data_IF_911643732145
#
_entry.id   IF_911643732145
#
_cell.length_a   1.000
_cell.length_b   1.000
_cell.length_c   1.000
_cell.angle_alpha   90.00
_cell.angle_beta   90.00
_cell.angle_gamma   90.00
#
_symmetry.space_group_name_H-M   'P 1'
#
loop_
_entity.id
_entity.type
_entity.pdbx_description
1 polymer ?
#
# COMPACT_ATOMS: atom_id res chain seq x y z
N UNK A 1 22.22 -3.12 -6.62
CA UNK A 1 22.18 -2.79 -5.15
C UNK A 1 21.49 -0.83 -5.76
N UNK A 2 21.22 -0.38 -6.98
CA UNK A 2 20.22 0.52 -7.31
C UNK A 2 19.08 0.16 -7.29
N UNK A 3 18.61 -1.53 -7.99
CA UNK A 3 17.27 -1.69 -8.06
C UNK A 3 16.71 -2.14 -6.71
N UNK A 4 17.47 -2.32 -5.93
CA UNK A 4 16.74 -2.64 -4.66
C UNK A 4 16.23 -1.06 -3.56
N UNK A 5 17.06 -0.74 -4.05
CA UNK A 5 16.83 0.85 -3.15
C UNK A 5 15.52 1.45 -4.02
N UNK A 6 15.21 1.45 -5.13
CA UNK A 6 13.86 1.52 -5.85
C UNK A 6 12.78 0.99 -5.45
N UNK A 7 13.35 -0.06 -5.31
CA UNK A 7 12.02 -1.40 -4.64
C UNK A 7 11.28 -0.79 -3.19
N UNK A 8 12.19 -0.84 -2.73
CA UNK A 8 12.38 -0.53 -1.23
C UNK A 8 11.62 0.66 -1.17
N UNK A 9 11.99 2.07 -1.72
CA UNK A 9 11.82 3.09 -1.80
C UNK A 9 10.16 3.02 -2.17
N UNK A 10 9.68 2.50 -3.57
CA UNK A 10 8.42 2.65 -3.98
C UNK A 10 7.77 1.86 -3.49
N UNK A 11 7.60 0.45 -2.59
CA UNK A 11 6.73 -0.32 -1.94
C UNK A 11 6.76 0.99 -0.28
N UNK A 12 8.13 1.43 0.36
CA UNK A 12 7.47 2.62 1.46
C UNK A 12 7.14 3.48 1.29
N UNK A 13 7.17 4.01 0.37
CA UNK A 13 6.09 5.34 0.04
C UNK A 13 4.43 5.01 -0.39
N UNK A 14 4.32 3.69 -1.70
CA UNK A 14 2.94 3.09 -2.05
C UNK A 14 2.44 2.58 -0.70
N UNK A 15 3.13 1.76 0.22
CA UNK A 15 2.65 1.69 1.25
C UNK A 15 1.86 3.15 2.63
N UNK A 16 3.10 4.04 2.84
CA UNK A 16 3.00 5.00 3.62
C UNK A 16 1.51 5.74 3.18
N UNK A 17 1.55 6.13 1.53
CA UNK A 17 -0.16 6.50 1.03
C UNK A 17 -1.03 6.05 0.99
N UNK A 18 -1.13 4.91 1.00
CA UNK A 18 -1.88 3.83 0.98
C UNK A 18 -2.61 3.64 2.35
N UNK A 19 -2.00 3.77 3.74
CA UNK A 19 -2.51 3.85 4.57
C UNK A 19 -2.84 5.07 5.10
N UNK A 20 -2.26 6.05 4.99
CA UNK A 20 -2.77 7.52 4.53
C UNK A 20 -3.83 7.82 4.35
N UNK A 21 -4.07 7.50 2.56
CA UNK A 21 -6.08 7.14 2.38
C UNK A 21 -6.96 6.63 3.07
N UNK A 22 -6.89 5.72 3.43
CA UNK A 22 -6.80 4.21 4.40
C UNK A 22 -7.79 5.39 5.99
N UNK A 23 -6.84 5.61 6.29
CA UNK A 23 -6.87 6.05 7.76
C UNK A 23 -7.41 7.72 7.80
N UNK A 24 -7.06 8.30 6.88
CA UNK A 24 -7.47 9.59 6.43
C UNK A 24 -9.07 9.85 5.98
N UNK A 25 -9.46 9.02 5.00
CA UNK A 25 -10.54 8.64 4.40
C UNK A 25 -11.73 8.16 5.50
N UNK A 26 -11.34 7.19 6.26
CA UNK A 26 -12.05 6.49 7.43
C UNK A 26 -12.54 8.01 8.35
N UNK A 27 -11.13 8.33 9.01
CA UNK A 27 -11.59 9.85 9.92
C UNK A 27 -12.50 10.65 9.20
N UNK A 28 -12.26 11.35 7.99
CA UNK A 28 -12.99 12.00 7.21
C UNK A 28 -14.44 11.65 7.39
N UNK A 29 -14.65 10.49 6.91
CA UNK A 29 -16.03 10.16 6.95
C UNK A 29 -17.05 9.84 8.12
N UNK A 30 -15.70 9.73 9.33
CA UNK A 30 -16.65 9.60 10.76
C UNK A 30 -16.81 11.22 11.19
N UNK A 31 -16.16 12.51 10.46
CA UNK A 31 -16.53 13.57 10.77
C UNK A 31 -17.87 14.24 10.04
N UNK A 32 -17.87 13.61 9.19
CA UNK A 32 -18.81 14.30 8.05
C UNK A 32 -20.42 13.59 7.93
N UNK A 33 -20.44 12.46 8.74
CA UNK A 33 -22.01 11.07 8.80
C UNK A 33 -21.90 10.61 9.86
N UNK A 34 -22.80 10.07 10.61
CA UNK A 34 -22.95 9.23 11.47
C UNK A 34 -23.37 7.65 11.10
N UNK A 35 -23.55 8.00 9.86
CA UNK A 35 -24.08 6.50 9.40
C UNK A 35 -23.09 5.69 8.73
N UNK A 36 -22.69 4.52 9.33
CA UNK A 36 -21.36 3.48 9.56
C UNK A 36 -21.48 3.13 8.36
N UNK A 37 -22.98 2.69 7.37
CA UNK A 37 -22.74 2.30 6.06
C UNK A 37 -22.49 3.05 5.08
N UNK A 38 -22.47 4.63 5.46
CA UNK A 38 -21.58 5.59 4.40
C UNK A 38 -20.27 6.19 4.88
N UNK A 39 -19.99 5.76 5.92
CA UNK A 39 -18.64 6.12 6.48
C UNK A 39 -17.87 4.47 5.52
N UNK A 40 -18.33 3.56 5.38
CA UNK A 40 -17.62 2.33 4.66
C UNK A 40 -17.37 2.23 3.30
N UNK A 41 -18.43 2.89 2.83
CA UNK A 41 -18.45 2.84 1.27
C UNK A 41 -17.50 4.21 0.95
N UNK A 42 -17.67 5.34 2.10
CA UNK A 42 -16.84 6.61 1.38
C UNK A 42 -15.16 5.86 1.28
N UNK A 43 -15.09 5.07 2.72
CA UNK A 43 -13.74 4.65 3.09
C UNK A 43 -13.16 3.72 1.67
N UNK A 44 -14.31 2.95 1.20
CA UNK A 44 -13.94 1.87 0.26
C UNK A 44 -13.66 2.41 -1.11
N UNK A 45 -14.71 3.55 -1.75
CA UNK A 45 -14.18 4.23 -2.62
C UNK A 45 -12.98 4.83 -2.79
N UNK A 46 -12.34 5.85 -1.42
CA UNK A 46 -11.46 6.51 -1.23
C UNK A 46 -9.68 5.42 -1.46
N UNK A 47 -10.33 4.89 -0.81
CA UNK A 47 -9.69 3.38 -0.97
C UNK A 47 -8.84 2.58 -2.14
N UNK A 48 -10.25 2.16 -2.91
CA UNK A 48 -10.07 1.88 -4.01
C UNK A 48 -9.56 2.64 -5.15
N UNK A 49 -10.01 3.63 -5.11
CA UNK A 49 -9.51 5.04 -5.89
C UNK A 49 -7.62 5.35 -5.90
N UNK A 50 -7.37 5.38 -4.52
CA UNK A 50 -5.93 5.38 -4.45
C UNK A 50 -5.20 4.27 -4.58
N UNK A 51 -5.65 3.47 -3.99
CA UNK A 51 -4.88 2.20 -4.50
C UNK A 51 -4.76 1.79 -5.99
N UNK A 52 -5.90 2.49 -7.08
CA UNK A 52 -5.46 2.60 -8.12
C UNK A 52 -4.47 3.24 -8.92
N UNK A 53 -4.43 4.62 -8.32
CA UNK A 53 -3.73 5.78 -8.47
C UNK A 53 -1.98 5.05 -8.41
N UNK A 54 -2.02 4.41 -7.00
CA UNK A 54 -0.46 3.89 -6.59
C UNK A 54 -0.16 2.50 -7.39
N UNK A 55 -1.23 1.95 -7.39
CA UNK A 55 -0.54 0.74 -8.56
C UNK A 55 0.29 1.35 -10.05
N UNK A 56 -0.87 2.23 -10.44
CA UNK A 56 -0.52 2.67 -11.90
C UNK A 56 1.00 3.55 -11.89
N UNK A 57 0.97 4.35 -10.75
CA UNK A 57 2.51 4.75 -10.68
C UNK A 57 3.77 4.09 -10.18
N UNK A 58 3.30 2.77 -9.43
CA UNK A 58 4.26 2.01 -8.81
C UNK A 58 4.62 0.78 -9.77
N UNK A 59 3.62 0.31 -10.04
CA UNK A 59 3.72 -0.81 -10.97
C UNK A 59 5.08 -1.61 -11.85
N UNK A 60 5.21 -0.39 -12.63
CA UNK A 60 6.27 -0.73 -13.33
C UNK A 60 7.66 -0.68 -12.27
N UNK A 61 7.82 -0.26 -11.44
CA UNK A 61 8.73 0.14 -10.13
C UNK A 61 9.42 -0.81 -9.75
N UNK A 62 8.10 -1.56 -8.81
CA UNK A 62 8.28 -2.44 -7.90
C UNK A 62 7.34 -3.66 -7.61
N UNK A 63 6.31 -3.51 -9.05
CA UNK A 63 5.26 -4.59 -8.62
C UNK A 63 4.09 -3.78 -8.15
N UNK A 64 4.35 -2.69 -7.03
CA UNK A 64 2.94 -2.08 -6.36
C UNK A 64 2.63 -3.21 -5.73
N UNK A 65 3.42 -4.13 -4.77
CA UNK A 65 2.16 -4.81 -3.86
C UNK A 65 1.98 -4.16 -2.58
N UNK A 66 2.65 -3.56 -2.13
CA UNK A 66 2.29 -2.63 -0.73
C UNK A 66 1.58 -3.46 0.37
N UNK A 67 1.63 -5.15 0.31
CA UNK A 67 1.14 -5.53 1.13
C UNK A 67 1.91 -6.98 1.22
N UNK A 68 2.50 -7.73 2.86
CA UNK A 68 3.55 -8.44 3.39
C UNK A 68 2.78 -9.87 2.60
N UNK A 69 1.46 -9.84 2.85
CA UNK A 69 0.73 -11.13 1.71
C UNK A 69 0.94 -11.15 0.60
N UNK A 70 0.55 -9.99 -0.53
CA UNK A 70 1.23 -9.82 -1.91
C UNK A 70 2.25 -10.16 -2.09
N UNK A 71 3.52 -9.77 -1.03
CA UNK A 71 4.64 -10.09 -1.96
C UNK A 71 4.74 -11.16 -1.25
N UNK A 72 4.24 -12.41 -0.13
CA UNK A 72 4.36 -13.88 -0.34
C UNK A 72 3.95 -14.30 -1.53
N UNK A 73 2.67 -14.14 -1.85
CA UNK A 73 2.29 -14.50 -3.01
C UNK A 73 3.13 -14.78 -3.95
N UNK A 74 3.51 -13.20 -4.58
CA UNK A 74 4.19 -13.30 -5.48
C UNK A 74 5.80 -14.10 -5.19
N UNK A 75 6.52 -14.22 -4.27
CA UNK A 75 7.68 -14.84 -3.96
C UNK A 75 7.31 -16.29 -4.41
N UNK A 76 6.14 -17.33 -3.97
CA UNK A 76 5.46 -18.16 -4.13
C UNK A 76 5.57 -18.73 -5.21
N UNK A 77 5.10 -17.65 -6.37
CA UNK A 77 4.68 -17.98 -7.96
C UNK A 77 5.84 -17.54 -8.64
N UNK A 78 7.11 -16.91 -7.70
CA UNK A 78 8.14 -16.97 -8.82
C UNK A 78 8.44 -15.58 -9.24
N UNK A 79 6.98 -14.63 -9.09
CA UNK A 79 7.48 -13.45 -9.70
C UNK A 79 7.98 -12.53 -8.69
N UNK A 80 8.08 -12.43 -7.51
CA UNK A 80 9.61 -11.89 -6.78
C UNK A 80 10.28 -12.79 -6.51
N UNK A 81 11.73 -12.35 -6.29
CA UNK A 81 12.92 -12.78 -6.24
C UNK A 81 12.82 -13.14 -4.52
N UNK A 82 13.33 -14.20 -3.84
CA UNK A 82 13.32 -14.24 -2.35
C UNK A 82 14.06 -13.64 -1.82
N UNK A 83 15.34 -12.87 -1.95
CA UNK A 83 16.02 -12.27 -1.90
C UNK A 83 15.67 -10.88 -1.56
N UNK A 84 14.35 -10.58 -2.45
CA UNK A 84 13.84 -8.93 -2.27
C UNK A 84 13.12 -9.61 -1.18
N UNK A 85 12.15 -10.44 -1.34
CA UNK A 85 11.18 -10.49 0.07
C UNK A 85 10.95 -9.80 1.15
N UNK A 86 12.50 -9.62 2.32
CA UNK A 86 12.45 -9.42 3.27
C UNK A 86 12.65 -7.39 3.00
N UNK A 87 13.32 -7.22 2.23
CA UNK A 87 13.64 -5.79 1.76
C UNK A 87 11.79 -5.34 1.54
N UNK A 88 11.23 -6.16 0.85
CA UNK A 88 9.39 -5.77 0.58
C UNK A 88 8.66 -5.40 2.02
N UNK A 89 9.02 -6.19 3.04
CA UNK A 89 8.16 -6.77 3.89
C UNK A 89 8.33 -5.27 4.71
N UNK A 90 9.49 -5.22 4.93
CA UNK A 90 10.23 -4.10 5.80
C UNK A 90 9.37 -2.68 5.32
N UNK A 91 9.84 -2.58 3.83
CA UNK A 91 9.31 -1.27 3.26
C UNK A 91 8.13 -1.04 3.70
N UNK A 92 7.21 -1.84 3.49
CA UNK A 92 5.92 -1.64 3.71
C UNK A 92 5.35 -1.77 4.81
N UNK A 93 6.26 -2.48 5.69
CA UNK A 93 5.94 -1.82 7.53
C UNK A 93 5.79 -0.94 8.27
N UNK A 94 7.47 -0.36 7.66
CA UNK A 94 8.17 1.06 7.82
C UNK A 94 6.67 2.35 7.01
N UNK A 95 6.46 1.85 5.77
CA UNK A 95 5.75 2.84 5.52
C UNK A 95 4.46 3.01 5.96
N UNK A 96 3.45 1.76 6.32
CA UNK A 96 2.48 2.19 6.87
C UNK A 96 2.74 2.80 8.27
N UNK A 97 3.74 2.58 9.04
CA UNK A 97 3.96 2.95 10.25
C UNK A 97 4.03 4.51 10.19
N UNK A 98 4.76 5.02 9.23
CA UNK A 98 4.67 6.68 8.53
C UNK A 98 3.36 6.94 8.31
N UNK A 99 3.00 6.08 7.56
CA UNK A 99 1.70 6.90 7.06
C UNK A 99 0.30 7.07 8.14
N UNK A 100 0.43 6.51 9.11
CA UNK A 100 -0.54 6.41 10.51
C UNK A 100 -0.13 7.65 10.95
#
# INVERSE_FOLDING_TARGET
MKNKSRYFLAELLGSCFLVMIIVGSGLMAENLTNDVAVMLIANTIATGAGLFVLITVFADVSGAHFNPFVSIAMTITGKLKKKLLPFYIIAQLVGCLIGV
#
